data_IF_918558259241
#
_entry.id   IF_918558259241
#
_cell.length_a   1.000
_cell.length_b   1.000
_cell.length_c   1.000
_cell.angle_alpha   90.00
_cell.angle_beta   90.00
_cell.angle_gamma   90.00
#
_symmetry.space_group_name_H-M   'P 1'
#
loop_
_entity.id
_entity.type
_entity.pdbx_description
1 polymer ?
#
# COMPACT_ATOMS: atom_id res chain seq x y z
N UNK A 1 -12.87 24.25 2.92
CA UNK A 1 -12.24 23.73 3.47
C UNK A 1 -11.31 22.76 2.94
N UNK A 2 -9.74 23.32 3.63
CA UNK A 2 -8.90 22.54 2.95
C UNK A 2 -8.66 21.20 2.54
N UNK A 3 -8.22 20.42 1.58
CA UNK A 3 -8.47 18.89 1.07
C UNK A 3 -7.48 18.36 1.72
N UNK A 4 -7.84 17.35 2.68
CA UNK A 4 -7.28 17.00 3.86
C UNK A 4 -7.41 15.27 3.57
N UNK A 5 -6.84 14.08 3.59
CA UNK A 5 -7.03 12.78 3.83
C UNK A 5 -8.07 13.20 5.12
N UNK A 6 -8.93 12.21 5.18
CA UNK A 6 -9.86 12.07 6.25
C UNK A 6 -9.62 10.24 6.80
N UNK A 7 -9.51 9.74 6.15
CA UNK A 7 -9.49 8.37 6.27
C UNK A 7 -8.20 7.64 5.42
N UNK A 8 -7.56 6.21 5.77
CA UNK A 8 -6.63 5.56 4.81
C UNK A 8 -6.88 4.40 5.14
N UNK A 9 -6.92 3.47 4.13
CA UNK A 9 -6.78 1.61 4.56
C UNK A 9 -5.53 1.37 3.98
N UNK A 10 -5.03 0.60 4.48
CA UNK A 10 -3.90 -0.45 3.81
C UNK A 10 -4.23 -1.71 3.09
N UNK A 11 -3.93 -2.03 1.93
CA UNK A 11 -4.69 -3.51 1.44
C UNK A 11 -3.74 -3.77 1.16
N UNK A 12 -3.17 -4.82 2.10
CA UNK A 12 -1.29 -6.20 1.78
C UNK A 12 -2.48 -7.11 1.25
N UNK A 13 -1.71 -8.18 0.74
CA UNK A 13 -1.38 -9.30 -0.07
C UNK A 13 -2.44 -10.62 1.18
N UNK A 14 -2.36 -10.12 2.58
CA UNK A 14 -3.18 -10.58 3.67
C UNK A 14 -4.21 -10.26 3.50
N UNK A 15 -4.45 -9.19 4.34
CA UNK A 15 -5.75 -8.39 4.84
C UNK A 15 -5.67 -6.75 4.49
N UNK A 16 -6.99 -6.48 4.95
CA UNK A 16 -7.31 -4.93 4.87
C UNK A 16 -6.45 -4.83 6.50
N UNK A 17 -6.25 -3.23 6.26
CA UNK A 17 -5.96 -2.91 7.38
C UNK A 17 -6.33 -1.45 8.09
N UNK A 18 -7.57 -0.75 8.85
CA UNK A 18 -8.09 0.14 8.29
C UNK A 18 -9.82 0.36 8.59
N UNK A 19 -10.65 0.79 8.31
CA UNK A 19 -10.15 2.63 8.06
C UNK A 19 -9.63 3.51 9.39
N UNK A 20 -8.31 3.72 8.98
CA UNK A 20 -7.85 5.06 9.92
C UNK A 20 -8.22 6.53 10.09
N UNK A 21 -9.45 6.61 10.75
CA UNK A 21 -9.72 7.87 10.37
C UNK A 21 -11.40 7.35 9.93
N UNK A 22 -12.32 8.86 9.77
CA UNK A 22 -13.87 9.03 9.25
C UNK A 22 -13.99 9.02 8.06
N UNK A 23 -14.38 7.94 7.02
CA UNK A 23 -14.59 7.80 6.17
C UNK A 23 -15.45 8.92 5.45
N UNK A 24 -15.15 10.04 5.36
CA UNK A 24 -16.01 11.34 5.00
C UNK A 24 -15.27 12.03 3.45
N UNK A 25 -15.94 12.75 2.77
CA UNK A 25 -15.12 13.34 1.15
C UNK A 25 -15.21 12.28 0.29
N UNK A 26 -14.05 12.20 -0.70
CA UNK A 26 -14.10 12.04 -1.96
C UNK A 26 -13.26 10.30 -1.63
N UNK A 27 -13.52 9.34 -2.31
CA UNK A 27 -13.21 8.34 -1.82
C UNK A 27 -12.06 7.81 -3.14
N UNK A 28 -10.71 7.66 -2.44
CA UNK A 28 -10.00 6.90 -3.36
C UNK A 28 -9.12 6.08 -3.17
N UNK A 29 -8.89 5.30 -4.65
CA UNK A 29 -7.99 3.99 -4.43
C UNK A 29 -6.65 4.07 -5.56
N UNK A 30 -5.67 3.09 -4.81
CA UNK A 30 -4.41 2.62 -5.73
C UNK A 30 -4.32 1.55 -5.44
N UNK A 31 -4.58 0.82 -7.15
CA UNK A 31 -4.10 -0.65 -7.58
C UNK A 31 -3.19 -0.71 -8.07
N UNK A 32 -2.29 -1.58 -7.57
CA UNK A 32 -1.48 -1.99 -7.66
C UNK A 32 -1.56 -3.78 -7.83
N UNK A 33 -0.64 -4.26 -9.22
CA UNK A 33 -0.53 -5.52 -9.91
C UNK A 33 0.74 -5.76 -9.60
N UNK A 34 1.43 -6.84 -8.61
CA UNK A 34 2.79 -7.31 -8.23
C UNK A 34 3.56 -6.21 -7.72
N UNK A 35 4.22 -6.08 -6.64
CA UNK A 35 4.86 -5.04 -6.19
C UNK A 35 4.89 -5.05 -4.52
N UNK A 36 5.79 -4.12 -4.12
CA UNK A 36 5.79 -4.28 -2.57
C UNK A 36 5.61 -2.65 -2.32
N UNK A 37 4.85 -1.90 -1.64
CA UNK A 37 5.47 -0.56 -1.04
C UNK A 37 6.74 -0.65 -0.02
N UNK A 38 7.12 0.24 -0.74
CA UNK A 38 8.64 0.48 -0.14
C UNK A 38 8.95 1.77 0.67
N UNK A 39 8.22 2.68 0.64
CA UNK A 39 7.99 3.72 1.36
C UNK A 39 6.96 5.01 0.48
N UNK A 40 6.47 6.13 1.63
CA UNK A 40 5.68 6.87 1.44
C UNK A 40 6.13 8.32 1.39
N UNK A 41 5.53 8.70 0.16
CA UNK A 41 5.71 10.73 0.33
C UNK A 41 4.17 11.28 0.35
N UNK A 42 4.85 12.45 0.91
CA UNK A 42 3.41 13.77 0.68
C UNK A 42 3.63 14.61 1.29
N UNK A 43 2.72 15.52 1.25
CA UNK A 43 2.36 16.73 2.65
C UNK A 43 1.50 16.32 3.57
N UNK A 44 1.91 17.48 4.63
CA UNK A 44 0.80 17.85 5.82
C UNK A 44 1.17 19.27 6.19
N UNK A 45 -0.26 19.57 6.73
CA UNK A 45 0.15 21.18 7.54
C UNK A 45 -0.34 20.60 8.86
N UNK A 46 -0.91 21.63 9.39
CA UNK A 46 -2.06 21.07 10.64
C UNK A 46 -3.08 19.74 10.47
N UNK A 47 -3.24 18.90 9.17
CA UNK A 47 -3.90 17.55 8.88
C UNK A 47 -2.28 17.19 7.92
N UNK A 48 -2.90 16.13 7.28
CA UNK A 48 -2.33 15.18 6.48
C UNK A 48 -2.85 15.60 5.26
N UNK A 49 -2.56 15.88 4.20
CA UNK A 49 -3.06 16.92 3.07
C UNK A 49 -2.97 16.24 1.96
N UNK A 50 -1.63 14.91 1.53
CA UNK A 50 -1.34 14.46 0.08
C UNK A 50 -0.53 13.04 0.55
N UNK A 51 -0.83 11.36 -0.17
CA UNK A 51 -0.46 10.59 0.10
C UNK A 51 -0.02 10.00 -0.85
N UNK A 52 1.62 9.95 -1.71
CA UNK A 52 1.84 9.04 -2.34
C UNK A 52 2.83 8.27 -1.81
N UNK A 53 2.92 6.92 -2.71
CA UNK A 53 4.14 5.57 -2.50
C UNK A 53 4.92 5.33 -3.51
N UNK A 54 5.91 4.59 -2.97
CA UNK A 54 7.67 4.29 -3.74
C UNK A 54 7.10 2.63 -4.04
N UNK A 55 7.22 2.21 -4.92
CA UNK A 55 6.82 0.64 -5.26
C UNK A 55 7.97 0.08 -5.66
N UNK A 56 8.59 -1.01 -5.41
CA UNK A 56 9.11 -1.92 -6.33
C UNK A 56 8.26 -3.34 -6.87
N UNK A 57 8.99 -3.60 -7.56
CA UNK A 57 8.27 -4.62 -8.35
C UNK A 57 8.53 -5.75 -7.53
N UNK A 58 7.80 -6.74 -7.09
CA UNK A 58 8.00 -7.91 -6.61
C UNK A 58 8.14 -8.79 -7.73
N UNK A 59 9.80 -8.98 -7.61
CA UNK A 59 10.62 -10.34 -8.26
C UNK A 59 10.05 -11.71 -7.71
N UNK A 60 9.12 -12.07 -7.90
CA UNK A 60 8.70 -12.96 -8.36
C UNK A 60 9.94 -13.77 -7.97
N UNK A 61 10.24 -14.87 -6.95
CA UNK A 61 11.47 -15.75 -6.12
C UNK A 61 10.83 -17.08 -7.01
N UNK A 62 9.76 -17.09 -7.54
CA UNK A 62 9.91 -18.32 -8.48
C UNK A 62 10.75 -18.97 -9.60
N UNK A 63 11.86 -17.42 -9.71
CA UNK A 63 12.75 -17.81 -10.68
C UNK A 63 13.90 -17.89 -9.85
N UNK A 64 14.17 -17.98 -8.81
CA UNK A 64 15.52 -18.35 -8.16
C UNK A 64 15.63 -19.63 -7.80
N UNK A 65 16.45 -20.33 -8.31
CA UNK A 65 16.65 -21.65 -8.37
C UNK A 65 17.14 -22.29 -6.63
N UNK A 66 17.10 -21.31 -6.35
CA UNK A 66 17.73 -21.42 -4.32
C UNK A 66 16.47 -21.27 -3.86
N UNK A 67 15.31 -21.02 -4.09
CA UNK A 67 14.29 -20.31 -2.79
C UNK A 67 13.34 -21.45 -3.69
N UNK A 68 13.00 -22.32 -4.66
CA UNK A 68 12.07 -23.59 -4.45
C UNK A 68 12.15 -24.41 -3.20
N UNK A 69 11.81 -23.65 -2.21
CA UNK A 69 11.52 -24.63 -1.61
C UNK A 69 11.09 -26.35 -1.61
N UNK A 70 12.39 -27.42 -1.81
CA UNK A 70 11.49 -28.62 -2.11
C UNK A 70 9.97 -29.41 -1.07
N UNK A 71 9.39 -28.71 -1.51
CA UNK A 71 7.99 -29.26 -1.36
C UNK A 71 7.94 -30.97 -1.65
N UNK A 72 8.50 -31.84 -0.57
CA UNK A 72 8.85 -33.23 -0.81
C UNK A 72 7.30 -33.83 -0.24
N UNK A 73 6.82 -34.03 -1.46
CA UNK A 73 5.66 -34.94 -1.31
C UNK A 73 6.45 -36.37 -1.30
#
# INVERSE_FOLDING_TARGET
>A
MPEVISSLTFLTNRTKHGPYGPEEGTKFSFKMTGGEVIGFHGTSGSYFNSIGCHIKPAVSSWNNPFLMKKVKV
#
